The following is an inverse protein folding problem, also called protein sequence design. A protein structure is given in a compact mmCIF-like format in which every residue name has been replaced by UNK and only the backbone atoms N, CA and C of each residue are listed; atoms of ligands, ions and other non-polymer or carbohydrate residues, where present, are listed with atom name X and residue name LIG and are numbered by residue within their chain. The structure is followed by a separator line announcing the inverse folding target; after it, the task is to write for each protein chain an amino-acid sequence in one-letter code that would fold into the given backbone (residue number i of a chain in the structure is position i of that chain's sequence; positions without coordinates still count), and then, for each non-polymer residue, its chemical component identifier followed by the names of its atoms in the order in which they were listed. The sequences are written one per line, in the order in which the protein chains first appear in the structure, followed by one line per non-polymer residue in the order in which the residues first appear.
data_IF_900250616833
#
_entry.id   IF_900250616833
#
_cell.length_a   1.000
_cell.length_b   1.000
_cell.length_c   1.000
_cell.angle_alpha   90.00
_cell.angle_beta   90.00
_cell.angle_gamma   90.00
#
_symmetry.space_group_name_H-M   'P 1'
#
loop_
_entity.id
_entity.type
_entity.pdbx_description
1 polymer ?
#
# COMPACT_ATOMS: atom_id res chain seq x y z
N UNK A 1 -4.34 -9.45 22.85
CA UNK A 1 -3.73 -8.07 22.36
C UNK A 1 -4.20 -7.15 22.98
N UNK A 2 -3.59 -6.56 24.28
CA UNK A 2 -4.57 -5.18 24.43
C UNK A 2 -4.34 -3.98 23.99
N UNK A 3 -4.36 -3.73 22.88
CA UNK A 3 -4.12 -2.41 22.45
C UNK A 3 -4.82 -1.87 21.88
N UNK A 4 -4.81 -0.43 22.93
CA UNK A 4 -5.76 0.94 22.59
C UNK A 4 -5.81 1.23 21.58
N UNK A 5 -4.97 0.86 20.30
CA UNK A 5 -5.19 1.09 18.68
C UNK A 5 -5.68 0.29 18.17
N UNK A 6 -6.52 0.55 17.06
CA UNK A 6 -7.38 0.15 16.27
C UNK A 6 -6.92 0.35 14.85
N UNK A 7 -5.99 -0.58 13.75
CA UNK A 7 -5.80 -0.35 12.31
C UNK A 7 -7.06 -0.07 11.67
N UNK A 8 -7.59 1.51 11.88
CA UNK A 8 -9.06 1.23 11.32
C UNK A 8 -8.75 1.45 9.47
N UNK A 9 -7.16 1.94 8.51
CA UNK A 9 -7.42 1.96 7.37
C UNK A 9 -5.86 1.98 7.06
N UNK A 10 -5.23 0.78 6.57
CA UNK A 10 -4.04 0.89 5.57
C UNK A 10 -3.69 1.51 4.26
N UNK A 11 -3.16 2.54 4.81
CA UNK A 11 -2.67 3.04 3.06
C UNK A 11 -1.37 2.56 2.30
N UNK A 12 -1.84 1.79 1.42
CA UNK A 12 -0.50 1.03 1.17
C UNK A 12 -0.61 1.68 -0.43
N UNK A 13 0.68 2.20 -0.76
CA UNK A 13 1.58 2.43 -2.35
C UNK A 13 1.59 1.28 -3.22
N UNK A 14 0.93 0.61 -3.87
CA UNK A 14 1.04 -0.81 -4.00
C UNK A 14 2.04 -0.84 -5.20
N UNK A 15 2.11 0.24 -6.02
CA UNK A 15 2.88 0.45 -7.05
C UNK A 15 3.52 2.24 -7.36
N UNK A 16 4.66 2.28 -7.22
CA UNK A 16 4.71 4.20 -7.98
C UNK A 16 5.08 4.37 -9.42
N UNK A 17 4.56 2.78 -10.15
CA UNK A 17 4.82 2.92 -11.41
C UNK A 17 3.29 3.78 -11.81
N UNK A 18 3.35 4.63 -13.07
CA UNK A 18 2.49 5.76 -13.13
C UNK A 18 2.91 6.11 -14.78
N UNK A 19 1.65 5.82 -15.44
CA UNK A 19 1.32 6.18 -16.88
C UNK A 19 1.94 7.89 -17.04
N UNK A 20 1.35 8.23 -15.83
CA UNK A 20 1.74 10.52 -15.48
C UNK A 20 2.81 10.75 -14.64
N UNK A 21 2.81 11.77 -14.87
CA UNK A 21 4.18 12.96 -14.25
C UNK A 21 3.57 13.86 -13.76
N UNK A 22 2.37 13.86 -12.72
CA UNK A 22 1.25 15.52 -12.32
C UNK A 22 2.56 16.34 -11.49
N UNK A 23 2.41 17.51 -11.52
CA UNK A 23 3.47 18.30 -10.55
C UNK A 23 2.22 18.36 -9.26
N UNK A 24 1.72 18.05 -9.02
CA UNK A 24 0.97 17.72 -7.64
C UNK A 24 0.65 16.31 -7.13
N UNK A 25 1.66 15.62 -7.58
CA UNK A 25 1.65 14.21 -7.36
C UNK A 25 2.57 14.21 -5.97
N UNK A 26 1.53 13.72 -4.91
CA UNK A 26 1.86 13.68 -3.30
C UNK A 26 3.35 12.25 -2.89
N UNK A 27 2.74 11.09 -4.32
CA UNK A 27 3.58 10.09 -4.25
C UNK A 27 5.09 9.97 -5.07
N UNK A 28 5.20 11.43 -5.63
CA UNK A 28 6.05 11.72 -6.82
C UNK A 28 6.23 10.46 -8.30
N UNK A 29 4.68 9.79 -8.22
CA UNK A 29 4.80 8.38 -8.93
C UNK A 29 5.43 8.61 -10.21
N UNK A 30 5.82 7.56 -11.07
CA UNK A 30 6.00 7.37 -12.36
C UNK A 30 6.56 6.01 -12.90
N UNK A 31 7.92 5.82 -12.47
CA UNK A 31 8.50 4.93 -12.50
C UNK A 31 8.38 3.96 -11.37
N UNK A 32 8.31 3.07 -11.65
CA UNK A 32 8.40 1.40 -10.65
C UNK A 32 9.47 1.58 -9.75
N UNK A 33 9.36 1.16 -8.26
CA UNK A 33 10.24 1.24 -7.12
C UNK A 33 11.07 -0.50 -7.53
N UNK A 34 12.15 -0.54 -7.31
CA UNK A 34 12.90 -1.45 -7.31
C UNK A 34 12.62 -2.56 -6.48
N UNK A 35 11.86 -2.50 -5.33
CA UNK A 35 11.76 -3.35 -4.22
C UNK A 35 10.23 -3.42 -3.86
N UNK A 36 9.42 -3.29 -4.60
CA UNK A 36 7.57 -3.25 -4.75
C UNK A 36 7.60 -5.00 -4.80
N UNK A 37 6.53 -4.74 -3.75
CA UNK A 37 5.90 -6.50 -3.09
C UNK A 37 5.80 -7.47 -4.57
N UNK A 38 6.23 -8.84 -4.79
CA UNK A 38 5.63 -9.37 -5.47
C UNK A 38 4.26 -9.70 -5.30
N UNK A 39 3.26 -10.34 -6.17
CA UNK A 39 2.35 -10.80 -5.95
C UNK A 39 1.78 -11.66 -4.91
N UNK A 40 3.15 -12.41 -4.72
CA UNK A 40 3.15 -13.30 -3.47
C UNK A 40 3.28 -12.61 -2.43
N UNK A 41 4.02 -12.27 -2.26
CA UNK A 41 4.46 -10.96 -1.12
C UNK A 41 2.91 -9.99 -0.54
N UNK A 42 2.37 -9.40 -1.46
CA UNK A 42 1.34 -8.95 -1.90
C UNK A 42 0.50 -9.36 -1.47
N UNK A 43 -0.38 -10.38 -1.66
CA UNK A 43 -1.34 -11.72 -0.95
C UNK A 43 -0.53 -12.00 0.36
N UNK A 44 0.38 -12.19 0.94
CA UNK A 44 0.82 -12.21 2.43
C UNK A 44 0.37 -11.28 3.36
N UNK A 45 1.11 -10.10 2.24
CA UNK A 45 0.54 -8.56 3.23
C UNK A 45 -0.58 -8.67 3.61
N UNK A 46 -1.52 -8.86 2.80
CA UNK A 46 -3.17 -8.91 2.95
C UNK A 46 -3.57 -9.79 4.13
N UNK A 47 -2.78 -11.36 4.12
CA UNK A 47 -2.88 -11.84 5.23
C UNK A 47 -2.21 -11.03 6.77
N UNK A 48 -1.30 -10.96 6.60
CA UNK A 48 -0.92 -10.10 8.04
C UNK A 48 -1.53 -8.52 8.15
N UNK A 49 -2.17 -7.89 7.48
CA UNK A 49 -3.02 -7.38 7.81
C UNK A 49 -4.38 -7.55 8.58
N UNK A 50 -4.82 -8.89 7.91
CA UNK A 50 -6.30 -9.42 8.50
C UNK A 50 -5.64 -9.39 9.76
N UNK A 51 -4.36 -10.24 10.01
CA UNK A 51 -3.70 -10.56 11.45
C UNK A 51 -3.91 -9.65 12.43
N UNK A 52 -3.18 -8.17 11.88
CA UNK A 52 -3.02 -7.38 12.51
C UNK A 52 -4.31 -6.84 12.92
N UNK A 53 -6.20 -7.14 12.62
CA UNK A 53 -6.90 -6.44 13.07
C UNK A 53 -7.03 -5.91 11.68
N UNK A 54 -6.70 -5.14 11.16
CA UNK A 54 -7.42 -4.42 9.61
C UNK A 54 -8.71 -3.90 9.54
N UNK A 55 -9.09 -2.57 9.61
CA UNK A 55 -10.65 -3.17 8.87
C UNK A 55 -10.79 -2.53 7.63
N UNK A 56 -9.72 -1.93 6.64
CA UNK A 56 -9.78 -1.67 5.82
C UNK A 56 -8.75 -1.27 4.77
N UNK A 57 -8.58 -1.25 3.36
CA UNK A 57 -6.55 -0.89 2.71
C UNK A 57 -7.21 -0.38 1.42
N UNK A 58 -6.80 0.77 1.50
CA UNK A 58 -6.61 1.79 0.42
C UNK A 58 -5.72 1.05 -0.22
N UNK A 59 -6.27 0.72 -1.76
CA UNK A 59 -4.90 0.77 -2.83
C UNK A 59 -4.25 1.95 -3.29
N UNK A 60 -3.15 2.55 -2.99
CA UNK A 60 -2.34 3.99 -3.71
C UNK A 60 -1.41 3.63 -4.85
N UNK A 61 -1.22 4.52 -5.01
CA UNK A 61 0.11 4.57 -5.79
C UNK A 61 0.09 5.20 -6.56
N UNK A 62 0.50 4.55 -7.84
CA UNK A 62 0.15 5.08 -9.63
C UNK A 62 -0.40 3.95 -10.24
N UNK A 63 -0.66 4.34 -11.90
CA UNK A 63 -1.31 3.08 -12.30
C UNK A 63 -1.17 3.89 -13.83
#
# INVERSE_FOLDING_TARGET
MNSSYTLECAVWEFTLACNLNCIHCGSSAGSRRADELTSAEAVELCLDLKRAGCLGVALMGGE
#
